data_IF_615915579619
#
_entry.id   IF_615915579619
#
_cell.length_a   1.000
_cell.length_b   1.000
_cell.length_c   1.000
_cell.angle_alpha   90.00
_cell.angle_beta   90.00
_cell.angle_gamma   90.00
#
_symmetry.space_group_name_H-M   'P 1'
#
loop_
_entity.id
_entity.type
_entity.pdbx_description
1 polymer ?
#
# COMPACT_ATOMS: atom_id res chain seq x y z
N UNK A 1 29.15 3.86 -16.12
CA UNK A 1 28.54 2.32 -15.78
C UNK A 1 28.01 3.24 -14.64
N UNK A 2 28.03 4.22 -13.89
CA UNK A 2 27.51 4.88 -12.78
C UNK A 2 26.06 5.12 -12.75
N UNK A 3 25.72 6.11 -13.80
CA UNK A 3 24.91 7.01 -14.13
C UNK A 3 23.59 6.15 -14.30
N UNK A 4 23.43 5.21 -14.93
CA UNK A 4 22.01 4.08 -14.85
C UNK A 4 21.84 3.38 -13.61
N UNK A 5 22.60 3.05 -12.83
CA UNK A 5 22.19 2.42 -11.76
C UNK A 5 21.68 3.57 -10.60
N UNK A 6 22.42 4.50 -11.03
CA UNK A 6 21.93 5.75 -10.00
C UNK A 6 20.79 5.97 -10.01
N UNK A 7 20.27 6.36 -11.74
CA UNK A 7 19.20 7.12 -11.69
C UNK A 7 18.12 5.99 -11.94
N UNK A 8 18.33 4.47 -12.07
CA UNK A 8 17.26 3.58 -11.46
C UNK A 8 17.30 3.69 -10.56
N UNK A 9 17.78 3.48 -9.05
CA UNK A 9 17.18 4.28 -7.87
C UNK A 9 16.20 5.08 -7.57
N UNK A 10 16.78 6.10 -8.22
CA UNK A 10 15.79 7.37 -8.15
C UNK A 10 14.57 7.20 -8.41
N UNK A 11 14.65 6.61 -9.67
CA UNK A 11 13.02 6.15 -10.14
C UNK A 11 12.10 5.35 -9.30
N UNK A 12 12.83 4.20 -8.76
CA UNK A 12 12.35 3.52 -7.92
C UNK A 12 12.01 4.25 -6.57
N UNK A 13 12.76 5.12 -6.31
CA UNK A 13 12.60 6.20 -4.78
C UNK A 13 11.05 7.11 -4.95
N UNK A 14 11.24 7.72 -6.36
CA UNK A 14 10.07 8.62 -6.29
C UNK A 14 8.69 7.97 -6.62
N UNK A 15 8.88 6.60 -7.57
CA UNK A 15 7.72 5.92 -7.34
C UNK A 15 6.93 5.28 -6.40
N UNK A 16 8.01 5.07 -5.32
CA UNK A 16 7.90 4.71 -3.78
C UNK A 16 6.85 5.71 -3.06
N UNK A 17 7.78 7.34 -2.80
CA UNK A 17 7.07 8.17 -2.75
C UNK A 17 5.36 8.40 -3.50
N UNK A 18 5.10 8.25 -4.35
CA UNK A 18 4.03 8.01 -5.30
C UNK A 18 3.00 7.67 -4.98
N UNK A 19 3.35 6.33 -4.85
CA UNK A 19 2.81 5.06 -4.41
C UNK A 19 1.99 5.34 -3.37
N UNK A 20 2.90 5.26 -2.17
CA UNK A 20 2.75 5.79 -0.19
C UNK A 20 1.85 7.05 -0.54
N UNK A 21 2.05 8.31 -0.89
CA UNK A 21 1.07 9.24 -0.95
C UNK A 21 -0.02 8.87 -1.22
N UNK A 22 -0.37 8.16 -2.60
CA UNK A 22 -1.66 7.86 -2.92
C UNK A 22 -2.51 6.50 -2.51
N UNK A 23 -1.18 5.94 -1.18
CA UNK A 23 -2.49 5.11 -0.28
C UNK A 23 -3.10 6.21 0.59
N UNK A 24 -1.81 6.61 1.36
CA UNK A 24 -2.65 7.71 2.43
C UNK A 24 -3.82 8.45 2.25
N UNK A 25 -3.33 9.18 1.12
CA UNK A 25 -4.64 10.07 0.24
C UNK A 25 -5.98 8.93 0.63
N UNK A 26 -5.85 7.81 0.27
CA UNK A 26 -7.29 6.80 0.02
C UNK A 26 -7.60 7.41 1.50
N UNK A 27 -6.79 6.45 2.25
CA UNK A 27 -6.66 6.21 3.93
C UNK A 27 -7.77 7.29 4.35
N UNK A 28 -7.57 8.53 4.06
CA UNK A 28 -7.86 9.64 4.16
C UNK A 28 -8.98 10.22 3.81
N UNK A 29 -9.28 9.53 2.81
CA UNK A 29 -10.78 9.65 1.81
C UNK A 29 -11.71 8.58 2.66
N UNK A 30 -11.03 7.71 3.37
CA UNK A 30 -12.29 6.74 4.00
C UNK A 30 -12.77 7.92 5.73
N UNK A 31 -11.84 8.58 6.03
CA UNK A 31 -12.15 9.27 7.19
C UNK A 31 -13.03 10.44 6.86
N UNK A 32 -12.90 10.93 5.71
CA UNK A 32 -13.67 12.17 5.38
C UNK A 32 -15.15 11.23 5.26
N UNK A 33 -15.24 10.39 4.40
CA UNK A 33 -16.70 9.13 4.02
C UNK A 33 -17.11 9.25 5.57
N UNK A 34 -16.19 8.59 6.72
CA UNK A 34 -16.63 8.19 7.97
C UNK A 34 -17.48 9.79 8.76
N UNK A 35 -16.69 10.94 8.05
CA UNK A 35 -17.32 12.43 9.06
C UNK A 35 -18.40 12.01 8.43
N UNK A 36 -18.90 11.86 7.09
CA UNK A 36 -20.39 12.70 6.79
C UNK A 36 -21.62 11.50 6.54
N UNK A 37 -21.32 10.76 7.42
CA UNK A 37 -22.25 10.07 8.36
C UNK A 37 -23.35 10.88 9.01
N UNK A 38 -24.39 10.58 8.82
CA UNK A 38 -25.80 11.42 9.23
C UNK A 38 -26.00 12.68 8.76
N UNK A 39 -25.18 12.97 7.29
CA UNK A 39 -25.64 14.22 6.81
C UNK A 39 -25.61 13.74 5.36
N UNK A 40 -24.96 12.36 4.83
CA UNK A 40 -25.91 11.96 3.30
C UNK A 40 -26.37 10.85 3.64
N UNK A 41 -27.16 10.35 2.57
CA UNK A 41 -27.87 9.42 2.25
C UNK A 41 -26.88 8.50 2.98
N UNK A 42 -27.31 6.95 3.33
CA UNK A 42 -26.45 5.13 3.72
C UNK A 42 -25.93 4.65 2.72
N UNK A 43 -26.78 4.96 1.21
CA UNK A 43 -26.86 4.55 -0.28
C UNK A 43 -25.43 5.20 -0.83
N UNK A 44 -25.65 6.29 -0.54
CA UNK A 44 -24.52 7.42 -1.29
C UNK A 44 -22.72 6.91 -0.27
N UNK A 45 -23.05 6.76 0.46
CA UNK A 45 -21.69 7.05 1.65
C UNK A 45 -21.64 5.05 1.11
N UNK A 46 -22.31 4.59 1.67
CA UNK A 46 -21.81 2.60 1.09
C UNK A 46 -21.18 2.75 -0.33
N UNK A 47 -21.54 3.55 -1.62
CA UNK A 47 -21.23 3.36 -2.71
C UNK A 47 -19.58 3.62 -3.13
N UNK A 48 -19.20 5.29 -2.45
CA UNK A 48 -18.48 5.81 -2.11
C UNK A 48 -17.36 5.01 -1.77
N UNK A 49 -17.79 4.36 -0.34
CA UNK A 49 -16.71 3.60 0.53
C UNK A 49 -16.46 2.22 -0.35
N UNK A 50 -17.54 1.53 -1.12
CA UNK A 50 -16.76 0.09 -1.47
C UNK A 50 -15.88 1.07 -3.10
N UNK A 51 -15.89 1.78 -3.60
CA UNK A 51 -15.33 3.10 -4.67
C UNK A 51 -13.99 3.25 -3.61
N UNK A 52 -13.81 3.89 -2.99
CA UNK A 52 -12.35 3.99 -1.81
C UNK A 52 -11.73 2.63 -1.69
N UNK A 53 -12.40 1.56 -1.29
CA UNK A 53 -11.79 -0.22 -1.38
C UNK A 53 -11.40 -0.44 -2.11
N UNK A 54 -11.91 -0.77 -3.42
CA UNK A 54 -11.54 -1.01 -4.90
C UNK A 54 -9.86 -0.18 -5.17
N UNK A 55 -10.04 1.05 -4.95
CA UNK A 55 -9.43 2.08 -4.98
C UNK A 55 -8.13 1.71 -4.30
N UNK A 56 -7.92 1.55 -2.80
CA UNK A 56 -6.92 0.83 -1.98
C UNK A 56 -6.52 -0.58 -2.54
N UNK A 57 -7.32 -1.16 -2.90
CA UNK A 57 -6.96 -3.04 -3.51
C UNK A 57 -5.60 -2.69 -4.15
N UNK A 58 -6.15 -1.68 -5.21
CA UNK A 58 -5.48 -1.52 -6.77
C UNK A 58 -3.98 -0.42 -5.82
N UNK A 59 -3.90 0.25 -5.12
CA UNK A 59 -2.54 1.00 -4.76
C UNK A 59 -2.33 0.22 -3.92
N UNK A 60 -2.61 -0.67 -2.77
CA UNK A 60 -1.69 -1.51 -2.57
C UNK A 60 -1.21 -2.67 -3.47
N UNK A 61 -1.71 -3.06 -3.66
CA UNK A 61 -1.26 -4.02 -5.10
C UNK A 61 0.03 -3.67 -5.68
N UNK A 62 -0.68 -2.40 -6.39
CA UNK A 62 0.89 -1.85 -7.27
C UNK A 62 2.25 -1.42 -6.38
N UNK A 63 2.02 -0.92 -5.23
CA UNK A 63 3.22 -0.69 -4.04
C UNK A 63 3.80 -1.82 -3.21
N UNK A 64 3.19 -2.95 -3.16
CA UNK A 64 3.24 -4.26 -3.14
C UNK A 64 4.42 -5.16 -4.19
N UNK A 65 4.02 -5.28 -5.15
CA UNK A 65 4.68 -5.34 -6.71
C UNK A 65 5.81 -4.30 -7.11
N UNK A 66 6.24 -2.73 -6.36
CA UNK A 66 6.92 -2.04 -6.43
C UNK A 66 8.40 -2.53 -5.47
N UNK A 67 7.40 -2.62 -4.39
CA UNK A 67 8.28 -3.04 -3.04
C UNK A 67 9.54 -4.49 -3.49
N UNK A 68 8.56 -5.53 -3.98
CA UNK A 68 9.10 -6.96 -4.45
C UNK A 68 9.82 -6.71 -5.68
N UNK A 69 9.67 -5.64 -6.33
CA UNK A 69 10.90 -5.20 -7.61
C UNK A 69 11.63 -4.80 -6.80
N UNK A 70 11.77 -4.44 -6.17
CA UNK A 70 13.34 -3.01 -5.59
C UNK A 70 13.86 -3.90 -4.67
N UNK A 71 13.56 -5.23 -4.10
CA UNK A 71 13.82 -6.17 -3.23
C UNK A 71 14.89 -7.34 -4.39
N UNK A 72 14.25 -7.31 -5.42
CA UNK A 72 14.84 -8.14 -6.88
C UNK A 72 15.77 -7.60 -6.83
N UNK A 73 15.93 -5.98 -6.77
CA UNK A 73 16.57 -5.39 -7.24
C UNK A 73 17.99 -5.04 -6.16
N UNK A 74 17.90 -5.76 -5.36
CA UNK A 74 18.99 -5.81 -4.00
C UNK A 74 18.96 -4.25 -3.73
N UNK A 75 17.81 -3.01 -3.47
CA UNK A 75 17.58 -2.07 -3.07
C UNK A 75 16.91 -2.04 -1.82
N UNK A 76 15.79 -3.13 -1.13
CA UNK A 76 15.36 -3.26 -0.07
C UNK A 76 15.64 -4.73 0.50
N UNK A 77 15.79 -4.55 1.66
CA UNK A 77 15.49 -5.92 2.62
C UNK A 77 13.94 -6.24 3.19
N UNK A 78 13.44 -6.65 2.46
CA UNK A 78 11.67 -6.63 2.94
C UNK A 78 11.97 -7.94 4.39
N UNK A 79 11.30 -7.96 5.54
CA UNK A 79 11.71 -8.84 6.63
C UNK A 79 10.57 -9.87 6.29
N UNK A 80 10.63 -11.01 6.37
CA UNK A 80 9.56 -12.33 6.80
C UNK A 80 8.21 -12.24 6.43
N UNK A 81 8.04 -11.60 7.90
CA UNK A 81 6.31 -11.19 7.72
C UNK A 81 5.84 -10.00 7.00
N UNK A 82 6.98 -8.96 6.54
CA UNK A 82 5.84 -8.38 5.61
C UNK A 82 6.01 -8.66 4.25
N UNK A 83 7.06 -9.51 3.65
CA UNK A 83 7.03 -10.67 2.66
C UNK A 83 5.63 -11.76 2.33
N UNK A 84 5.17 -11.77 3.49
CA UNK A 84 3.79 -12.99 3.60
C UNK A 84 3.09 -11.71 3.24
N UNK A 85 2.47 -10.66 3.54
CA UNK A 85 1.89 -9.51 3.92
C UNK A 85 1.76 -9.49 2.58
N UNK A 86 2.44 -8.74 1.27
CA UNK A 86 2.89 -8.21 0.22
C UNK A 86 2.05 -9.25 -0.56
N UNK A 87 2.78 -10.66 -0.31
CA UNK A 87 2.51 -11.61 -1.34
C UNK A 87 0.96 -12.05 -1.32
N UNK A 88 0.55 -11.39 0.45
CA UNK A 88 -1.32 -12.09 0.33
C UNK A 88 -1.81 -11.07 -0.19
N UNK A 89 -1.27 -9.83 -0.57
CA UNK A 89 -2.01 -8.75 -1.26
C UNK A 89 -1.96 -8.71 -2.19
N UNK A 90 -0.94 -9.54 -3.30
CA UNK A 90 -0.72 -9.64 -4.30
C UNK A 90 -1.52 -10.89 -5.06
N UNK A 91 -1.46 -11.81 -4.33
CA UNK A 91 -2.28 -12.91 -4.73
C UNK A 91 -3.74 -13.00 -4.05
N UNK A 92 -4.45 -11.99 -3.43
CA UNK A 92 -5.25 -12.08 -3.28
C UNK A 92 -6.73 -11.96 -4.07
N UNK A 93 -7.70 -12.81 -3.83
CA UNK A 93 -9.07 -13.19 -4.88
C UNK A 93 -9.82 -11.95 -4.35
N UNK A 94 -9.89 -11.57 -2.67
CA UNK A 94 -10.79 -10.50 -2.13
C UNK A 94 -10.10 -9.93 -1.40
N UNK A 95 -10.61 -8.83 -1.16
CA UNK A 95 -9.65 -7.81 -0.47
C UNK A 95 -11.34 -6.81 0.63
N UNK A 96 -10.57 -6.80 1.81
CA UNK A 96 -11.55 -6.60 2.47
C UNK A 96 -10.81 -5.19 3.45
N UNK A 97 -11.27 -4.11 3.63
CA UNK A 97 -11.23 -2.95 4.59
C UNK A 97 -11.88 -2.50 5.64
N UNK A 98 -11.68 -2.89 7.42
CA UNK A 98 -12.42 -2.14 8.24
C UNK A 98 -11.56 -1.50 8.96
N UNK A 99 -12.20 -0.71 9.61
CA UNK A 99 -11.34 0.48 10.43
C UNK A 99 -9.96 0.26 10.43
N UNK A 100 -9.35 0.22 9.28
CA UNK A 100 -7.63 -0.11 9.30
C UNK A 100 -7.37 -1.36 9.66
N UNK A 101 -8.19 -2.23 9.19
CA UNK A 101 -7.67 -3.88 8.98
C UNK A 101 -8.07 -4.27 7.59
N UNK A 102 -7.23 -4.79 7.02
CA UNK A 102 -7.01 -5.41 5.89
C UNK A 102 -6.96 -6.82 6.14
N UNK A 103 -8.12 -6.92 5.38
CA UNK A 103 -8.09 -9.04 5.16
C UNK A 103 -8.44 -9.02 3.91
N UNK A 104 -7.25 -10.39 3.41
CA UNK A 104 -7.06 -10.73 2.03
C UNK A 104 -7.74 -12.01 2.14
N UNK A 105 -7.85 -12.58 1.17
CA UNK A 105 -8.54 -14.19 1.09
C UNK A 105 -7.71 -14.58 -0.06
N UNK A 106 -7.06 -15.54 0.02
CA UNK A 106 -6.08 -16.19 -1.18
C UNK A 106 -7.34 -17.84 -1.33
N UNK A 107 -5.51 -18.24 -2.04
CA UNK A 107 -5.84 -19.87 -2.12
C UNK A 107 -5.68 -20.66 -0.34
N UNK A 108 -5.05 -19.52 0.36
CA UNK A 108 -4.66 -19.87 1.51
C UNK A 108 -5.53 -20.05 2.40
N UNK A 109 -6.76 -19.21 2.34
CA UNK A 109 -8.10 -18.32 3.22
C UNK A 109 -7.56 -17.60 3.51
N UNK A 110 -8.23 -17.27 4.76
CA UNK A 110 -8.37 -15.57 5.08
C UNK A 110 -6.60 -14.97 5.84
N UNK A 111 -6.17 -14.45 5.15
CA UNK A 111 -4.69 -13.71 6.00
C UNK A 111 -4.83 -12.26 6.37
N UNK A 112 -4.84 -12.23 7.87
CA UNK A 112 -4.92 -10.35 8.34
C UNK A 112 -3.57 -10.21 7.48
N UNK A 113 -3.60 -8.67 7.23
CA UNK A 113 -2.29 -7.87 6.52
C UNK A 113 -2.08 -6.47 8.06
N UNK A 114 -0.91 -6.69 8.20
CA UNK A 114 -0.16 -5.50 8.95
C UNK A 114 -0.30 -3.88 8.01
N UNK A 115 -1.08 -3.59 7.90
CA UNK A 115 -1.31 -2.66 6.71
C UNK A 115 -0.12 -1.47 7.41
N UNK A 116 -0.16 -1.21 9.04
CA UNK A 116 0.20 -0.04 9.53
C UNK A 116 2.11 -0.73 9.42
N UNK A 117 2.43 -1.54 9.44
CA UNK A 117 3.91 -2.08 9.08
C UNK A 117 4.30 -1.59 7.79
N UNK A 118 3.49 -2.34 6.90
CA UNK A 118 4.16 -1.97 5.71
C UNK A 118 3.92 -0.50 4.92
N UNK A 119 3.20 0.67 5.88
CA UNK A 119 3.35 1.71 5.55
C UNK A 119 4.96 2.28 6.45
N UNK A 120 4.85 1.69 7.20
CA UNK A 120 6.01 2.35 8.41
C UNK A 120 7.24 1.76 7.38
N UNK A 121 7.38 0.43 6.57
CA UNK A 121 8.53 -0.07 6.22
C UNK A 121 8.74 0.96 5.15
N UNK A 122 7.66 1.49 4.17
CA UNK A 122 7.96 2.36 3.19
C UNK A 122 8.74 3.66 3.10
N UNK A 123 7.97 4.19 4.75
CA UNK A 123 8.37 5.76 5.07
C UNK A 123 9.99 5.12 5.72
N UNK A 124 10.12 4.01 6.03
CA UNK A 124 11.76 3.99 6.62
C UNK A 124 12.71 3.45 5.23
N UNK A 125 12.07 3.93 4.52
CA UNK A 125 13.14 3.28 3.09
C UNK A 125 13.33 4.71 2.55
N UNK A 126 11.78 5.75 2.61
CA UNK A 126 12.30 6.98 1.78
C UNK A 126 12.93 7.87 2.86
N UNK A 127 12.95 7.64 4.64
CA UNK A 127 13.90 8.46 4.80
C UNK A 127 15.34 7.86 4.82
N UNK A 128 15.30 6.92 4.85
CA UNK A 128 16.84 6.49 4.45
C UNK A 128 17.72 6.82 3.41
N UNK A 129 16.81 7.10 2.45
CA UNK A 129 17.38 8.17 1.13
C UNK A 129 17.59 8.93 1.14
N UNK A 130 16.37 10.25 1.92
CA UNK A 130 16.38 11.50 2.37
C UNK A 130 18.01 11.95 3.03
N UNK A 131 18.27 10.80 4.08
CA UNK A 131 20.09 11.39 4.88
C UNK A 131 20.92 11.18 3.76
N UNK A 132 20.58 10.53 2.50
CA UNK A 132 22.04 10.37 1.35
C UNK A 132 21.86 11.64 0.69
N UNK A 133 20.92 12.32 0.60
CA UNK A 133 21.16 13.57 -0.23
C UNK A 133 21.80 14.54 0.62
#
# INVERSE_FOLDING_TARGET
MGNKRELKRLCYMEALEDNVVGVEMILNRFNQIDNKKGVFDSYILTHDRTKAILDLELSLATLCILLRKMSENLMVVIPSELRRDINSIIHSNRFEYNRLEVIVYSQKGREPVDLRGLLRFCHSVLDSDKVRK
#
